data_IF_441131409491
#
_entry.id   IF_441131409491
#
_cell.length_a   1.000
_cell.length_b   1.000
_cell.length_c   1.000
_cell.angle_alpha   90.00
_cell.angle_beta   90.00
_cell.angle_gamma   90.00
#
_symmetry.space_group_name_H-M   'P 1'
#
loop_
_entity.id
_entity.type
_entity.pdbx_description
1 polymer ?
#
# COMPACT_ATOMS: atom_id res chain seq x y z
N UNK A 1 24.64 34.74 -15.37
CA UNK A 1 25.77 34.88 -14.16
C UNK A 1 26.15 34.59 -12.48
N UNK A 2 23.84 34.63 -12.25
CA UNK A 2 23.60 34.50 -10.96
C UNK A 2 23.63 33.41 -10.55
N UNK A 3 23.55 31.89 -10.95
CA UNK A 3 23.48 30.48 -10.75
C UNK A 3 24.85 30.21 -10.13
N UNK A 4 25.53 30.41 -11.38
CA UNK A 4 27.46 29.44 -10.67
C UNK A 4 27.81 30.08 -9.47
N UNK A 5 27.47 31.36 -8.84
CA UNK A 5 27.83 32.33 -8.02
C UNK A 5 27.16 31.15 -6.25
N UNK A 6 26.21 31.00 -6.84
CA UNK A 6 25.34 30.61 -5.54
C UNK A 6 26.22 29.43 -4.89
N UNK A 7 26.14 28.41 -5.98
CA UNK A 7 26.68 27.04 -5.55
C UNK A 7 28.16 26.97 -5.04
N UNK A 8 28.56 27.98 -5.45
CA UNK A 8 30.23 28.38 -4.75
C UNK A 8 30.27 28.88 -2.89
N UNK A 9 29.16 29.38 -2.72
CA UNK A 9 28.54 29.37 -1.45
C UNK A 9 28.07 28.63 -0.32
N UNK A 10 26.98 27.89 -0.92
CA UNK A 10 26.20 26.86 -0.05
C UNK A 10 26.75 25.72 -0.09
N UNK A 11 26.44 25.22 1.47
CA UNK A 11 26.88 23.76 1.74
C UNK A 11 26.30 22.75 0.58
N UNK A 12 26.68 21.82 0.19
CA UNK A 12 26.34 20.61 -0.75
C UNK A 12 24.97 19.92 -0.46
N UNK A 13 24.69 20.01 0.88
CA UNK A 13 23.55 19.65 0.93
C UNK A 13 22.23 20.71 1.21
N UNK A 14 22.30 21.76 0.57
CA UNK A 14 21.52 22.98 0.76
C UNK A 14 21.23 23.01 -1.04
N UNK A 15 22.11 22.39 -2.13
CA UNK A 15 22.08 22.64 -3.18
C UNK A 15 20.88 21.54 -3.71
N UNK A 16 20.42 22.01 -4.66
CA UNK A 16 19.30 20.76 -5.50
C UNK A 16 19.96 20.09 -6.32
N UNK A 17 19.63 18.74 -5.80
CA UNK A 17 20.23 17.54 -6.64
C UNK A 17 20.83 17.45 -7.90
N UNK A 18 20.17 18.31 -8.67
CA UNK A 18 20.53 18.28 -10.48
C UNK A 18 19.56 19.83 -10.23
N UNK A 19 20.67 20.17 -11.75
CA UNK A 19 20.39 21.55 -12.26
C UNK A 19 20.35 21.52 -14.32
N UNK A 20 19.33 21.55 -14.45
CA UNK A 20 19.04 21.56 -15.78
C UNK A 20 18.76 23.20 -16.54
N UNK A 21 20.07 24.29 -16.83
CA UNK A 21 19.83 25.64 -16.64
C UNK A 21 19.58 25.66 -18.20
N UNK A 22 18.37 25.85 -18.85
CA UNK A 22 18.15 26.42 -20.20
C UNK A 22 17.78 28.24 -20.34
N UNK A 23 18.14 28.92 -21.68
CA UNK A 23 17.63 30.01 -21.75
C UNK A 23 16.21 30.45 -21.15
N UNK A 24 15.16 29.82 -21.27
CA UNK A 24 13.75 29.69 -20.07
C UNK A 24 13.94 29.45 -18.77
N UNK A 25 14.99 28.97 -18.43
CA UNK A 25 15.69 28.88 -17.01
C UNK A 25 16.54 29.14 -16.36
N UNK A 26 17.05 29.99 -16.24
CA UNK A 26 18.50 30.39 -16.17
C UNK A 26 19.66 30.23 -14.98
N UNK A 27 18.10 29.95 -13.64
CA UNK A 27 18.68 29.34 -13.04
C UNK A 27 19.05 27.45 -12.87
N UNK A 28 18.14 26.99 -13.44
CA UNK A 28 17.92 25.85 -13.85
C UNK A 28 17.47 24.82 -12.90
N UNK A 29 16.67 25.34 -11.90
CA UNK A 29 15.97 24.46 -11.18
C UNK A 29 14.40 24.48 -11.30
N UNK A 30 13.91 25.39 -12.51
CA UNK A 30 12.46 24.93 -12.05
C UNK A 30 11.80 23.36 -12.74
N UNK A 31 12.63 23.13 -13.36
CA UNK A 31 12.41 21.75 -13.73
C UNK A 31 12.52 20.66 -12.69
N UNK A 32 13.52 21.04 -11.70
CA UNK A 32 14.03 20.03 -10.96
C UNK A 32 13.72 20.56 -9.51
N UNK A 33 12.84 21.16 -8.96
CA UNK A 33 12.56 21.72 -7.86
C UNK A 33 11.71 20.29 -6.86
N UNK A 34 11.27 19.56 -7.81
CA UNK A 34 9.75 18.91 -7.07
C UNK A 34 10.61 17.74 -7.05
N UNK A 35 12.01 17.56 -7.45
CA UNK A 35 12.56 16.38 -7.59
C UNK A 35 13.59 16.18 -9.04
N UNK A 36 14.64 15.39 -9.11
CA UNK A 36 14.51 14.07 -8.36
C UNK A 36 15.53 14.11 -7.13
N UNK A 37 15.58 13.32 -6.35
CA UNK A 37 15.79 13.14 -4.74
C UNK A 37 17.38 12.66 -5.24
N UNK A 38 18.44 12.68 -4.67
CA UNK A 38 19.63 12.68 -4.32
C UNK A 38 19.95 11.17 -4.45
N UNK A 39 19.15 9.98 -3.93
CA UNK A 39 18.99 9.08 -4.28
C UNK A 39 18.58 8.51 -5.62
N UNK A 40 17.40 9.24 -5.99
CA UNK A 40 16.34 8.71 -7.65
C UNK A 40 17.66 8.65 -8.35
N UNK A 41 18.67 9.95 -8.00
CA UNK A 41 20.15 10.65 -9.13
C UNK A 41 20.78 9.42 -9.19
N UNK A 42 21.27 8.86 -8.33
CA UNK A 42 22.12 8.20 -7.66
C UNK A 42 21.70 6.62 -8.57
N UNK A 43 20.62 6.55 -8.30
CA UNK A 43 19.71 5.14 -8.98
C UNK A 43 19.84 5.44 -10.55
N UNK A 44 19.75 6.80 -10.71
CA UNK A 44 19.52 6.84 -12.92
C UNK A 44 20.58 6.41 -12.88
N UNK A 45 21.79 6.98 -12.60
CA UNK A 45 23.02 7.53 -12.72
C UNK A 45 23.48 5.90 -13.26
N UNK A 46 23.14 4.55 -12.26
CA UNK A 46 23.86 3.58 -11.83
C UNK A 46 22.91 2.80 -13.44
N UNK A 47 21.75 2.71 -13.86
CA UNK A 47 20.57 1.92 -14.77
C UNK A 47 21.68 2.81 -15.95
N UNK A 48 21.37 4.18 -16.02
CA UNK A 48 22.19 4.68 -17.73
C UNK A 48 23.48 4.22 -17.96
N UNK A 49 24.51 3.62 -16.71
CA UNK A 49 25.88 3.20 -17.39
C UNK A 49 25.55 1.85 -17.59
N UNK A 50 24.85 0.83 -16.44
CA UNK A 50 24.53 -0.62 -16.89
C UNK A 50 23.84 -0.57 -18.45
N UNK A 51 22.91 0.55 -18.60
CA UNK A 51 22.02 0.39 -19.84
C UNK A 51 22.72 0.75 -20.74
N UNK A 52 23.97 1.42 -20.75
CA UNK A 52 25.16 1.65 -21.90
C UNK A 52 26.17 0.71 -22.02
N UNK A 53 26.62 -0.03 -20.89
CA UNK A 53 27.67 -1.26 -21.23
C UNK A 53 26.58 -2.35 -21.81
N UNK A 54 25.50 -2.91 -21.59
CA UNK A 54 24.83 -3.80 -22.24
C UNK A 54 24.41 -3.57 -23.49
N UNK A 55 24.16 -2.74 -23.93
CA UNK A 55 23.55 -1.66 -25.13
C UNK A 55 24.49 -2.03 -25.88
N UNK A 56 26.07 -1.54 -25.74
CA UNK A 56 27.52 -1.87 -26.35
C UNK A 56 27.71 -3.71 -26.21
N UNK A 57 27.90 -4.10 -25.56
CA UNK A 57 27.92 -5.27 -25.56
C UNK A 57 27.15 -6.04 -26.70
N UNK A 58 25.57 -5.70 -26.40
CA UNK A 58 24.82 -6.54 -27.04
C UNK A 58 24.92 -5.67 -29.28
N UNK A 59 25.41 -4.54 -29.27
CA UNK A 59 25.31 -4.33 -30.76
C UNK A 59 26.69 -4.62 -31.44
N UNK A 60 27.82 -5.23 -30.31
CA UNK A 60 28.45 -5.50 -31.19
C UNK A 60 28.47 -7.44 -31.26
N UNK A 61 27.69 -7.94 -30.32
CA UNK A 61 27.85 -9.31 -30.30
C UNK A 61 26.54 -9.25 -31.72
N UNK A 62 25.75 -8.23 -32.19
CA UNK A 62 25.24 -8.50 -33.56
C UNK A 62 23.76 -8.78 -32.93
N UNK A 63 23.50 -8.23 -31.77
CA UNK A 63 22.00 -8.99 -31.21
C UNK A 63 20.85 -8.01 -31.61
N UNK A 64 19.56 -8.77 -31.92
CA UNK A 64 18.12 -8.99 -32.91
C UNK A 64 17.49 -7.97 -31.22
N UNK A 65 16.26 -7.27 -32.46
CA UNK A 65 15.31 -6.28 -31.97
C UNK A 65 14.83 -7.14 -30.52
N UNK A 66 14.41 -8.15 -30.40
CA UNK A 66 14.02 -8.09 -29.62
C UNK A 66 15.07 -8.56 -27.91
N UNK A 67 16.37 -9.29 -28.42
CA UNK A 67 17.43 -8.77 -27.30
C UNK A 67 17.37 -7.50 -26.67
N UNK A 68 17.69 -6.26 -27.70
CA UNK A 68 18.17 -5.47 -26.98
C UNK A 68 17.06 -4.60 -26.57
N UNK A 69 15.64 -4.96 -26.38
CA UNK A 69 13.92 -4.67 -25.25
C UNK A 69 14.88 -5.20 -24.07
N UNK A 70 15.44 -6.06 -23.99
CA UNK A 70 15.93 -6.25 -22.33
C UNK A 70 16.71 -5.01 -21.64
N UNK A 71 16.96 -3.63 -22.27
CA UNK A 71 17.50 -2.86 -21.44
C UNK A 71 16.00 -1.88 -21.04
N UNK A 72 14.95 -2.26 -21.64
CA UNK A 72 13.98 -1.12 -21.05
C UNK A 72 13.25 -2.19 -20.02
N UNK A 73 13.52 -3.39 -19.84
CA UNK A 73 13.01 -4.43 -19.21
C UNK A 73 13.29 -4.09 -17.49
N UNK A 74 12.30 -3.71 -16.47
CA UNK A 74 12.44 -3.65 -15.25
C UNK A 74 13.34 -4.91 -14.72
N UNK A 75 14.25 -4.57 -13.52
CA UNK A 75 14.76 -5.90 -12.87
C UNK A 75 13.93 -5.39 -11.51
N UNK A 76 12.69 -6.30 -11.65
CA UNK A 76 12.18 -6.78 -11.06
C UNK A 76 12.51 -7.73 -9.60
N UNK A 77 13.44 -8.10 -9.52
CA UNK A 77 13.77 -8.81 -8.24
C UNK A 77 14.63 -7.95 -7.27
N UNK A 78 14.78 -6.70 -7.78
CA UNK A 78 14.85 -5.62 -6.52
C UNK A 78 14.22 -5.09 -5.64
N UNK A 79 12.96 -5.62 -5.85
CA UNK A 79 11.50 -4.87 -5.13
C UNK A 79 11.51 -6.00 -3.86
N UNK A 80 10.80 -5.54 -2.88
CA UNK A 80 10.15 -6.10 -1.74
C UNK A 80 9.35 -6.92 -1.80
N UNK A 81 8.37 -6.12 -2.57
CA UNK A 81 7.00 -6.61 -2.41
C UNK A 81 6.49 -6.41 -4.34
N UNK A 82 6.54 -7.35 -4.78
CA UNK A 82 5.83 -7.32 -6.36
C UNK A 82 4.05 -7.91 -6.43
N UNK A 83 3.44 -6.55 -6.69
CA UNK A 83 1.75 -6.64 -7.01
C UNK A 83 2.00 -6.68 -8.39
N UNK A 84 0.94 -7.92 -8.86
CA UNK A 84 0.70 -8.03 -10.23
C UNK A 84 -1.03 -7.57 -10.32
N UNK A 85 -1.04 -6.59 -11.25
CA UNK A 85 -2.30 -6.59 -11.12
C UNK A 85 -3.03 -7.08 -12.90
N UNK A 86 -4.24 -7.56 -12.59
CA UNK A 86 -5.54 -8.01 -13.13
C UNK A 86 -5.10 -7.34 -14.93
N UNK A 87 -5.49 -8.48 -15.98
CA UNK A 87 -5.67 -7.89 -17.13
C UNK A 87 -7.13 -6.64 -17.50
N UNK A 88 -8.16 -6.88 -16.54
CA UNK A 88 -8.75 -5.72 -16.39
C UNK A 88 -8.26 -4.13 -16.04
N UNK A 89 -7.18 -4.32 -15.41
CA UNK A 89 -7.09 -3.01 -14.96
C UNK A 89 -5.76 -2.26 -16.64
N UNK A 90 -5.03 -3.13 -16.66
CA UNK A 90 -4.15 -2.94 -17.50
C UNK A 90 -4.52 -2.79 -19.06
N UNK A 91 -5.64 -3.56 -19.60
CA UNK A 91 -5.48 -3.91 -20.69
C UNK A 91 -5.51 -2.49 -21.51
N UNK A 92 -6.06 -1.59 -21.50
CA UNK A 92 -5.95 -0.25 -22.12
C UNK A 92 -4.66 0.37 -22.34
N UNK A 93 -3.29 -0.20 -21.97
CA UNK A 93 -2.46 0.16 -22.00
C UNK A 93 -1.27 -0.91 -22.65
N UNK A 94 -1.70 -1.96 -23.14
CA UNK A 94 -1.34 -3.35 -23.70
C UNK A 94 -0.38 -3.02 -24.71
N UNK A 95 -0.70 -2.08 -25.40
CA UNK A 95 0.09 -1.45 -26.56
C UNK A 95 1.02 -0.74 -26.03
N UNK A 96 1.29 -0.04 -24.99
CA UNK A 96 2.35 0.66 -24.52
C UNK A 96 3.57 -0.21 -23.97
N UNK A 97 3.38 -1.68 -24.13
CA UNK A 97 4.25 -2.63 -23.20
C UNK A 97 5.41 -3.25 -23.82
N UNK A 98 6.51 -3.27 -23.30
CA UNK A 98 7.91 -3.34 -24.50
C UNK A 98 7.65 -4.87 -24.55
N UNK A 99 7.05 -5.35 -23.85
CA UNK A 99 6.85 -7.27 -24.17
C UNK A 99 5.64 -7.07 -24.80
N UNK A 100 4.90 -6.85 -25.64
CA UNK A 100 3.93 -7.13 -26.27
C UNK A 100 3.00 -8.69 -26.37
N UNK A 101 2.67 -8.66 -25.01
CA UNK A 101 1.99 -10.36 -24.82
C UNK A 101 0.14 -10.17 -25.61
N UNK A 102 0.08 -10.22 -26.93
CA UNK A 102 -1.38 -10.12 -27.07
C UNK A 102 -2.34 -11.22 -26.69
N UNK A 103 -3.34 -11.17 -25.51
CA UNK A 103 -3.78 -11.89 -24.80
C UNK A 103 -5.28 -12.44 -26.03
N UNK A 104 -5.34 -13.62 -25.60
CA UNK A 104 -5.95 -14.26 -26.66
C UNK A 104 -7.53 -13.96 -26.86
N UNK A 105 -8.29 -13.19 -26.07
CA UNK A 105 -9.11 -12.34 -26.22
C UNK A 105 -9.32 -11.01 -27.16
N UNK A 106 -8.00 -10.57 -26.97
CA UNK A 106 -8.02 -9.06 -28.28
C UNK A 106 -7.27 -10.11 -29.29
N UNK A 107 -7.18 -11.44 -29.74
CA UNK A 107 -6.74 -11.79 -31.25
C UNK A 107 -8.77 -12.04 -31.59
N UNK A 108 -8.98 -11.15 -32.62
CA UNK A 108 -10.06 -11.65 -33.41
C UNK A 108 -10.18 -12.82 -34.34
N UNK A 109 -10.09 -14.16 -33.71
CA UNK A 109 -10.16 -14.86 -35.31
C UNK A 109 -11.40 -15.04 -36.19
N UNK A 110 -10.65 -14.72 -36.81
CA UNK A 110 -11.63 -14.95 -38.71
C UNK A 110 -12.69 -16.36 -38.64
N UNK A 111 -13.23 -16.45 -39.37
CA UNK A 111 -14.16 -17.33 -39.32
C UNK A 111 -13.05 -18.83 -39.97
N UNK A 112 -12.38 -18.07 -40.99
CA UNK A 112 -11.38 -19.39 -41.31
C UNK A 112 -10.33 -19.97 -40.33
N UNK A 113 -10.47 -19.74 -39.17
CA UNK A 113 -9.25 -20.30 -37.90
C UNK A 113 -8.03 -19.71 -37.90
N UNK A 114 -7.95 -18.84 -39.25
CA UNK A 114 -6.39 -18.96 -38.85
C UNK A 114 -5.24 -17.39 -38.06
N UNK A 115 -4.46 -17.81 -37.39
CA UNK A 115 -4.17 -16.83 -36.26
C UNK A 115 -3.77 -15.81 -37.26
N UNK A 116 -4.08 -14.35 -37.36
CA UNK A 116 -3.70 -13.27 -37.68
C UNK A 116 -2.68 -13.33 -36.28
N UNK A 117 -1.21 -13.18 -36.37
CA UNK A 117 -0.33 -12.47 -36.22
C UNK A 117 -0.53 -11.07 -36.91
N UNK A 118 -0.64 -10.22 -36.21
CA UNK A 118 -0.22 -9.20 -37.26
C UNK A 118 0.95 -8.86 -37.08
N UNK A 119 1.57 -9.68 -38.06
CA UNK A 119 2.83 -8.98 -38.91
C UNK A 119 1.82 -7.65 -39.97
N UNK A 120 2.88 -6.51 -39.37
CA UNK A 120 2.23 -5.34 -39.79
C UNK A 120 2.64 -6.12 -41.33
N UNK A 121 1.15 -6.23 -42.12
CA UNK A 121 0.97 -6.34 -43.31
C UNK A 121 -0.09 -6.20 -44.31
N UNK A 122 0.09 -4.58 -44.92
CA UNK A 122 -0.54 -4.22 -46.07
C UNK A 122 -1.87 -4.27 -46.78
N UNK A 123 -2.73 -3.85 -45.14
CA UNK A 123 -3.77 -3.54 -45.78
C UNK A 123 -4.24 -2.27 -44.69
N UNK A 124 -3.78 -0.70 -45.15
CA UNK A 124 -4.19 0.43 -44.85
C UNK A 124 -5.35 0.75 -44.59
N UNK A 125 -6.89 -0.15 -43.52
CA UNK A 125 -7.51 0.83 -43.02
C UNK A 125 -6.66 2.68 -43.00
N UNK A 126 -7.11 3.47 -43.06
CA UNK A 126 -6.62 4.40 -42.66
C UNK A 126 -6.81 4.71 -41.15
N UNK A 127 -5.58 4.49 -41.16
CA UNK A 127 -5.09 4.80 -39.11
C UNK A 127 -5.40 6.09 -39.32
N UNK A 128 -6.44 6.63 -38.58
CA UNK A 128 -6.70 8.03 -38.20
C UNK A 128 -5.29 8.64 -38.28
N UNK A 129 -4.54 9.80 -39.35
CA UNK A 129 -3.58 10.50 -39.07
C UNK A 129 -3.50 10.78 -37.25
N UNK A 130 -2.35 10.33 -36.91
CA UNK A 130 -2.12 10.59 -35.13
C UNK A 130 -2.38 12.22 -35.11
N UNK A 131 -3.09 12.64 -34.60
CA UNK A 131 -3.28 14.10 -33.99
C UNK A 131 -1.92 14.39 -34.28
N UNK A 132 -1.69 15.97 -35.37
CA UNK A 132 -0.74 16.47 -35.07
C UNK A 132 0.25 16.57 -33.42
N UNK A 133 1.35 16.23 -33.27
CA UNK A 133 1.97 15.85 -31.89
C UNK A 133 2.07 17.47 -31.33
N UNK A 134 0.92 17.56 -30.34
CA UNK A 134 0.41 18.68 -29.67
C UNK A 134 1.56 18.67 -28.32
N UNK A 135 2.54 20.32 -28.42
CA UNK A 135 3.62 20.31 -27.28
C UNK A 135 2.99 20.23 -25.84
N UNK A 136 1.44 19.78 -25.87
CA UNK A 136 1.01 19.57 -24.51
C UNK A 136 0.94 18.17 -24.53
N UNK A 137 2.29 17.47 -23.92
CA UNK A 137 2.37 16.19 -23.47
C UNK A 137 1.06 15.96 -22.35
N UNK A 138 -0.05 14.70 -23.05
CA UNK A 138 -1.08 14.58 -22.00
C UNK A 138 -0.23 13.58 -21.28
N UNK A 139 -1.42 14.02 -19.90
CA UNK A 139 -0.65 12.53 -19.35
C UNK A 139 -0.03 11.39 -19.34
N UNK A 140 0.37 10.85 -19.06
CA UNK A 140 0.97 9.64 -19.35
C UNK A 140 -0.12 8.77 -19.48
N UNK A 141 -0.64 7.53 -20.90
CA UNK A 141 -1.47 6.82 -21.07
C UNK A 141 -2.65 7.59 -21.48
N UNK A 142 -2.77 8.79 -20.45
CA UNK A 142 -4.22 9.78 -21.16
C UNK A 142 -4.44 9.11 -22.91
N UNK A 143 -3.89 9.30 -23.79
CA UNK A 143 -4.37 9.06 -24.77
C UNK A 143 -4.65 8.15 -25.06
N UNK A 144 -4.99 6.72 -24.53
CA UNK A 144 -5.66 5.45 -24.68
C UNK A 144 -6.24 5.61 -22.96
N UNK A 145 -6.86 6.03 -22.46
CA UNK A 145 -8.44 6.79 -21.57
C UNK A 145 -9.70 6.44 -22.48
N UNK A 146 -10.11 5.11 -22.04
CA UNK A 146 -11.35 4.85 -22.47
C UNK A 146 -12.09 5.84 -21.89
N UNK A 147 -13.03 6.53 -23.32
CA UNK A 147 -13.53 7.98 -22.85
C UNK A 147 -14.81 7.52 -21.92
N UNK A 148 -14.74 8.72 -20.82
CA UNK A 148 -15.54 8.60 -19.72
C UNK A 148 -14.38 8.66 -18.80
N UNK A 149 -13.16 8.01 -18.99
CA UNK A 149 -12.40 7.62 -17.95
C UNK A 149 -11.61 9.10 -16.98
N UNK A 150 -11.55 9.46 -16.01
CA UNK A 150 -11.49 10.70 -15.23
C UNK A 150 -9.73 10.44 -15.17
N UNK A 151 -9.09 9.09 -15.10
CA UNK A 151 -8.03 8.94 -14.47
C UNK A 151 -7.59 7.26 -15.09
N UNK A 152 -6.47 6.93 -15.40
CA UNK A 152 -6.13 5.61 -15.43
C UNK A 152 -6.22 4.85 -14.35
N UNK A 153 -6.87 3.68 -14.81
CA UNK A 153 -7.20 2.55 -13.53
C UNK A 153 -5.39 2.34 -12.90
N UNK A 154 -4.51 2.14 -13.29
CA UNK A 154 -2.99 1.61 -12.78
C UNK A 154 -2.66 2.50 -11.67
N UNK A 155 -2.99 3.81 -12.20
CA UNK A 155 -2.67 4.74 -11.27
C UNK A 155 -3.71 5.15 -9.93
N UNK A 156 -5.05 4.82 -10.34
CA UNK A 156 -6.01 5.08 -9.10
C UNK A 156 -5.96 3.45 -8.41
N UNK A 157 -5.69 2.41 -8.63
CA UNK A 157 -5.53 1.42 -7.75
C UNK A 157 -3.74 1.60 -7.38
N UNK A 158 -3.06 2.10 -7.62
CA UNK A 158 -1.32 2.73 -6.99
C UNK A 158 -1.37 3.70 -5.57
N UNK A 159 -2.97 4.45 -5.99
CA UNK A 159 -3.05 5.33 -5.15
C UNK A 159 -3.60 5.21 -3.95
N UNK A 160 -4.73 4.06 -4.30
CA UNK A 160 -5.29 3.26 -3.23
C UNK A 160 -4.34 2.53 -1.90
N UNK A 161 -3.47 2.12 -2.87
CA UNK A 161 -2.58 0.96 -2.27
C UNK A 161 -1.54 2.27 -1.04
N UNK A 162 -1.35 3.02 -2.09
CA UNK A 162 -0.60 4.46 -0.96
C UNK A 162 -1.11 4.82 0.09
N UNK A 163 -2.39 5.25 -0.29
CA UNK A 163 -3.61 5.53 0.86
C UNK A 163 -3.84 4.46 2.06
N UNK A 164 -3.60 3.25 1.65
CA UNK A 164 -3.52 2.40 2.54
C UNK A 164 -2.72 2.05 3.74
N UNK A 165 -1.34 2.49 3.11
CA UNK A 165 -0.18 2.01 3.62
C UNK A 165 0.50 2.94 4.21
N UNK A 166 -0.02 4.24 3.84
CA UNK A 166 0.51 5.78 4.29
C UNK A 166 0.71 5.69 5.65
N UNK A 167 0.07 5.09 6.50
CA UNK A 167 0.51 5.19 8.18
C UNK A 167 1.74 4.43 8.38
N UNK A 168 1.82 3.61 7.42
CA UNK A 168 3.49 2.90 7.96
C UNK A 168 4.76 3.80 7.51
N UNK A 169 4.53 4.70 6.49
CA UNK A 169 5.73 5.40 5.77
C UNK A 169 6.65 4.40 5.71
N UNK A 170 6.96 3.41 5.16
CA UNK A 170 7.57 2.82 5.01
C UNK A 170 8.37 2.13 3.67
N UNK A 171 7.20 2.06 2.11
CA UNK A 171 7.62 1.58 1.14
C UNK A 171 7.87 2.79 0.23
N UNK A 172 8.86 2.85 -0.57
CA UNK A 172 9.08 3.41 -2.20
C UNK A 172 8.43 2.94 -2.94
N UNK A 173 7.51 3.19 -4.02
CA UNK A 173 6.38 2.81 -4.57
C UNK A 173 6.98 3.08 -6.33
N UNK A 174 7.12 2.34 -6.71
CA UNK A 174 7.77 1.69 -8.50
C UNK A 174 6.20 1.38 -8.91
N UNK A 175 6.38 1.66 -10.29
CA UNK A 175 5.04 0.97 -11.17
C UNK A 175 5.34 1.03 -12.25
N UNK A 176 4.67 0.17 -13.32
CA UNK A 176 5.14 -0.14 -14.44
C UNK A 176 4.01 1.29 -15.08
N UNK A 177 4.89 2.72 -15.57
CA UNK A 177 4.05 3.80 -16.17
C UNK A 177 3.13 3.06 -17.32
N UNK A 178 4.19 2.23 -18.15
CA UNK A 178 3.44 1.88 -19.39
C UNK A 178 2.47 0.96 -19.60
N UNK A 179 2.99 -0.52 -19.39
CA UNK A 179 2.37 -1.36 -19.47
C UNK A 179 1.10 -1.40 -18.42
N UNK A 180 1.70 -0.99 -17.19
CA UNK A 180 0.48 -1.10 -16.20
C UNK A 180 0.42 -2.33 -15.41
N UNK A 181 1.33 -3.53 -15.63
CA UNK A 181 1.30 -4.74 -15.37
C UNK A 181 1.64 -5.21 -13.74
N UNK A 182 2.37 -3.84 -13.75
CA UNK A 182 2.84 -4.60 -12.20
C UNK A 182 3.04 -3.39 -11.06
N UNK A 183 2.93 -3.18 -9.65
CA UNK A 183 3.50 -2.45 -8.83
C UNK A 183 4.49 -2.80 -7.73
N UNK A 184 5.47 -2.39 -7.93
CA UNK A 184 6.57 -2.75 -6.66
C UNK A 184 6.39 -1.47 -5.68
N UNK A 185 7.11 -2.35 -4.06
CA UNK A 185 7.08 -1.95 -3.31
C UNK A 185 8.67 -2.29 -2.59
N UNK A 186 9.67 -1.12 -2.59
CA UNK A 186 10.66 -1.03 -1.54
C UNK A 186 10.72 -0.61 -0.08
N UNK A 187 10.92 -1.61 0.64
CA UNK A 187 11.56 -0.61 1.99
C UNK A 187 12.42 0.29 2.19
N UNK A 188 11.95 1.68 2.28
CA UNK A 188 13.07 2.70 1.96
C UNK A 188 14.20 2.90 3.34
N UNK A 189 13.67 2.77 4.45
CA UNK A 189 14.67 2.79 5.55
C UNK A 189 14.36 1.63 6.82
N UNK A 190 14.92 0.38 6.65
CA UNK A 190 14.39 -0.74 7.87
C UNK A 190 14.43 -0.02 9.33
N UNK A 191 15.51 0.55 9.61
CA UNK A 191 15.85 0.50 10.80
C UNK A 191 14.71 2.15 11.40
N UNK A 192 14.23 2.81 10.14
CA UNK A 192 13.33 3.96 10.86
C UNK A 192 11.78 3.26 11.14
N UNK A 193 11.60 2.09 10.52
CA UNK A 193 10.33 0.97 10.39
C UNK A 193 10.53 -0.27 12.00
N UNK A 194 11.35 -0.30 12.29
CA UNK A 194 11.72 -0.93 13.40
C UNK A 194 10.43 -0.51 14.38
N UNK A 195 9.84 1.01 14.64
CA UNK A 195 8.85 0.78 15.65
C UNK A 195 7.00 0.23 15.40
N UNK A 196 7.39 -0.23 13.90
CA UNK A 196 5.85 -0.94 13.70
C UNK A 196 5.87 -2.45 14.58
N UNK A 197 7.41 -3.08 14.47
CA UNK A 197 6.93 -4.19 14.67
C UNK A 197 7.62 -3.99 16.61
N UNK A 198 7.97 -3.10 17.14
CA UNK A 198 7.85 -2.71 18.78
C UNK A 198 6.34 -3.43 19.40
N UNK A 199 6.44 -3.94 20.61
CA UNK A 199 5.28 -4.36 21.24
C UNK A 199 4.69 -3.39 21.87
N UNK A 200 3.55 -2.92 21.61
CA UNK A 200 2.79 -1.46 21.79
C UNK A 200 1.34 -2.31 22.72
N UNK A 201 1.05 -1.54 23.79
CA UNK A 201 0.09 -1.62 24.76
C UNK A 201 -1.38 -1.22 23.95
N UNK A 202 -1.88 -2.61 24.58
CA UNK A 202 -3.00 -2.57 23.83
C UNK A 202 -4.32 -1.60 24.11
N UNK A 203 -4.41 -0.54 23.09
CA UNK A 203 -5.30 0.25 23.42
C UNK A 203 -5.82 1.01 21.97
N UNK A 204 -7.06 1.56 22.17
CA UNK A 204 -7.96 2.20 20.71
C UNK A 204 -6.91 3.03 20.17
N UNK A 205 -6.28 3.64 20.20
CA UNK A 205 -4.93 4.35 18.97
C UNK A 205 -3.95 3.32 18.65
N UNK A 206 -3.30 2.59 19.29
CA UNK A 206 -2.08 1.60 18.93
C UNK A 206 -3.30 0.74 17.82
N UNK A 207 -4.30 0.32 18.06
CA UNK A 207 -5.43 -0.73 17.24
C UNK A 207 -5.46 -0.33 16.16
N UNK A 208 -6.27 1.16 15.85
CA UNK A 208 -6.43 2.14 15.10
C UNK A 208 -4.79 2.02 14.18
N UNK A 209 -3.80 2.62 14.40
CA UNK A 209 -2.37 2.76 13.74
C UNK A 209 -2.09 1.21 12.97
N UNK A 210 -2.03 0.44 13.90
CA UNK A 210 -1.80 -1.65 13.60
C UNK A 210 -2.84 -1.64 12.04
N UNK A 211 -4.16 -1.03 12.28
CA UNK A 211 -5.68 -1.43 10.86
C UNK A 211 -5.93 -2.56 11.55
N UNK A 212 -6.30 -3.25 10.59
CA UNK A 212 -7.03 -4.78 10.71
C UNK A 212 -5.76 -5.59 10.42
N UNK A 213 -4.48 -5.54 11.10
CA UNK A 213 -3.39 -6.70 10.64
C UNK A 213 -2.72 -6.55 12.17
N UNK A 214 -3.68 -6.09 13.21
CA UNK A 214 -2.42 -6.15 14.95
C UNK A 214 -2.19 -7.52 14.95
N UNK A 215 -1.32 -8.19 15.24
CA UNK A 215 -0.74 -9.31 16.05
C UNK A 215 -0.73 -9.50 17.19
N UNK A 216 -1.41 -10.07 18.19
CA UNK A 216 -0.73 -10.36 19.91
C UNK A 216 0.50 -11.14 19.85
N UNK A 217 1.62 -10.42 20.37
CA UNK A 217 2.69 -11.24 21.02
C UNK A 217 3.40 -10.92 22.32
N UNK A 218 3.32 -11.91 22.88
CA UNK A 218 4.22 -11.67 24.34
C UNK A 218 5.82 -11.24 24.32
N UNK A 219 5.88 -10.26 24.83
CA UNK A 219 6.95 -9.75 25.05
C UNK A 219 7.99 -11.47 25.75
N UNK A 220 9.35 -11.13 25.56
CA UNK A 220 10.31 -11.85 25.72
C UNK A 220 11.16 -11.95 26.96
N UNK A 221 10.89 -10.62 27.78
CA UNK A 221 11.51 -10.19 29.05
C UNK A 221 10.37 -9.82 29.94
N UNK A 222 9.01 -9.59 29.60
CA UNK A 222 8.28 -9.30 31.01
C UNK A 222 7.23 -9.83 30.60
N UNK A 223 6.81 -10.84 29.65
CA UNK A 223 5.90 -11.94 29.41
C UNK A 223 4.38 -10.78 29.56
N UNK A 224 4.34 -9.90 28.78
CA UNK A 224 3.61 -8.90 28.81
C UNK A 224 2.95 -8.70 27.30
N UNK A 225 1.81 -9.09 27.03
CA UNK A 225 1.25 -9.04 25.41
C UNK A 225 0.79 -7.48 25.63
N UNK A 226 1.53 -7.25 24.10
CA UNK A 226 1.90 -6.60 23.49
C UNK A 226 1.08 -6.42 21.66
N UNK A 227 0.67 -5.46 21.40
CA UNK A 227 0.39 -5.47 19.63
C UNK A 227 1.66 -5.01 18.87
N UNK A 228 2.06 -6.14 18.25
CA UNK A 228 2.59 -5.11 17.02
C UNK A 228 1.93 -5.08 15.70
N UNK A 229 2.61 -5.01 14.86
CA UNK A 229 1.48 -4.74 13.10
C UNK A 229 2.16 -6.02 12.12
N UNK A 230 1.34 -6.89 11.66
CA UNK A 230 1.72 -8.04 11.15
C UNK A 230 1.99 -7.93 9.37
N UNK A 231 2.87 -6.71 9.02
CA UNK A 231 3.24 -6.20 7.90
C UNK A 231 2.90 -7.50 6.95
N UNK A 232 3.46 -8.88 6.70
CA UNK A 232 3.50 -9.83 5.77
C UNK A 232 1.48 -10.09 5.81
N UNK A 233 1.22 -10.44 6.75
CA UNK A 233 -0.55 -10.33 6.47
C UNK A 233 -1.08 -9.53 6.15
N UNK A 234 -1.15 -8.06 6.18
CA UNK A 234 -1.48 -7.24 5.39
C UNK A 234 -1.34 -6.59 4.22
N UNK A 235 -0.18 -7.49 3.63
CA UNK A 235 0.50 -7.13 2.12
C UNK A 235 0.06 -8.38 1.42
N UNK A 236 -0.73 -9.29 2.10
CA UNK A 236 -0.99 -10.34 1.33
C UNK A 236 -2.61 -9.96 1.24
N UNK A 237 -3.22 -9.78 2.68
CA UNK A 237 -4.16 -8.89 2.65
C UNK A 237 -4.95 -8.03 1.50
N UNK A 238 -3.73 -7.61 0.85
CA UNK A 238 -3.97 -6.55 -0.36
C UNK A 238 -4.74 -7.43 -1.73
N UNK A 239 -4.79 -8.74 -1.87
CA UNK A 239 -4.94 -9.68 -2.85
C UNK A 239 -6.37 -9.58 -2.76
N UNK A 240 -6.52 -10.07 -1.32
CA UNK A 240 -8.54 -10.07 -0.53
C UNK A 240 -9.04 -8.62 -0.94
N UNK A 241 -8.38 -7.69 -1.02
CA UNK A 241 -8.70 -6.69 -0.61
C UNK A 241 -9.54 -5.98 -2.42
N UNK A 242 -8.27 -5.96 -2.78
CA UNK A 242 -8.32 -5.64 -4.76
C UNK A 242 -8.89 -7.24 -5.48
N UNK A 243 -9.49 -8.21 -5.28
CA UNK A 243 -9.44 -9.28 -5.74
C UNK A 243 -9.67 -9.40 -7.48
N UNK A 244 -10.78 -7.94 -7.56
CA UNK A 244 -10.84 -8.10 -8.98
C UNK A 244 -9.59 -7.11 -9.64
N UNK A 245 -8.76 -6.35 -9.08
CA UNK A 245 -7.77 -5.91 -9.70
C UNK A 245 -6.27 -5.88 -9.20
N UNK A 246 -6.03 -7.03 -8.06
CA UNK A 246 -4.56 -7.53 -7.85
C UNK A 246 -4.84 -8.75 -8.09
N UNK A 247 -4.08 -9.35 -8.88
CA UNK A 247 -4.05 -10.90 -9.70
C UNK A 247 -3.34 -11.50 -8.37
N UNK A 248 -2.07 -10.90 -7.78
CA UNK A 248 -1.25 -11.62 -6.52
C UNK A 248 -0.63 -10.28 -6.02
N UNK A 249 0.25 -10.74 -4.84
CA UNK A 249 0.85 -9.94 -4.00
C UNK A 249 2.20 -11.41 -3.68
N UNK A 250 3.57 -10.82 -4.03
CA UNK A 250 4.87 -11.55 -3.89
C UNK A 250 6.05 -10.77 -3.15
N UNK A 251 6.05 -11.63 -2.03
CA UNK A 251 6.83 -10.79 -0.76
C UNK A 251 8.07 -11.76 -1.31
N UNK A 252 9.23 -10.93 -2.18
CA UNK A 252 10.01 -11.16 -2.41
C UNK A 252 11.24 -11.74 -1.08
N UNK A 253 11.65 -11.19 -0.18
CA UNK A 253 11.93 -10.70 1.23
C UNK A 253 11.60 -10.51 2.12
N UNK A 254 10.98 -12.16 2.51
CA UNK A 254 10.24 -12.33 3.74
C UNK A 254 11.11 -11.60 5.43
N UNK A 255 12.18 -12.28 5.00
CA UNK A 255 13.27 -11.70 6.19
C UNK A 255 12.86 -10.37 6.77
N UNK A 256 12.89 -9.49 5.64
CA UNK A 256 12.68 -8.11 5.73
C UNK A 256 11.75 -7.60 6.51
N UNK A 257 11.11 -8.05 6.25
CA UNK A 257 9.57 -7.82 7.51
C UNK A 257 9.65 -8.49 8.85
N UNK A 258 11.09 -9.82 8.85
CA UNK A 258 10.94 -10.09 10.28
C UNK A 258 11.83 -9.25 11.06
N UNK A 259 11.21 -7.90 11.33
CA UNK A 259 12.20 -6.83 12.05
C UNK A 259 12.34 -7.18 13.49
N UNK A 260 13.32 -7.87 13.64
CA UNK A 260 13.88 -7.69 15.07
C UNK A 260 13.98 -6.03 16.13
N UNK A 261 12.86 -6.27 16.63
CA UNK A 261 12.20 -5.20 17.13
C UNK A 261 13.10 -5.47 18.48
N UNK A 262 14.35 -4.31 19.09
CA UNK A 262 14.93 -4.43 20.06
C UNK A 262 14.11 -3.80 21.18
N UNK A 263 13.55 -4.61 22.01
CA UNK A 263 12.27 -4.16 22.74
C UNK A 263 13.00 -2.91 23.71
N UNK A 264 12.27 -2.01 23.71
CA UNK A 264 12.72 -0.59 24.26
C UNK A 264 11.30 -1.05 25.49
N UNK A 265 12.55 -1.11 26.88
CA UNK A 265 11.72 -1.03 28.32
C UNK A 265 11.04 0.51 27.89
N UNK A 266 9.46 0.17 28.35
CA UNK A 266 8.85 1.44 28.80
C UNK A 266 8.81 1.80 30.17
N UNK A 267 8.85 3.32 30.29
CA UNK A 267 9.64 3.82 31.76
C UNK A 267 8.52 3.10 32.58
N UNK A 268 8.65 2.24 33.70
CA UNK A 268 8.07 1.91 34.86
C UNK A 268 7.14 2.88 35.12
N UNK A 269 5.65 2.67 34.37
CA UNK A 269 4.88 3.62 35.41
C UNK A 269 4.19 3.67 36.79
N UNK A 270 5.32 3.92 37.59
CA UNK A 270 4.51 4.13 39.11
C UNK A 270 3.09 4.30 39.21
N UNK A 271 2.54 3.00 39.59
CA UNK A 271 1.09 2.75 39.79
C UNK A 271 1.32 3.72 41.34
N UNK A 272 0.94 5.00 41.03
CA UNK A 272 0.48 6.00 42.19
C UNK A 272 -0.85 5.59 43.18
N UNK A 273 -0.76 4.16 43.34
CA UNK A 273 -1.83 4.02 44.62
C UNK A 273 -2.16 5.40 44.84
N UNK A 274 -3.50 6.13 44.80
CA UNK A 274 -3.95 7.10 45.51
C UNK A 274 -4.71 5.90 46.59
N UNK A 275 -3.97 5.62 47.84
CA UNK A 275 -5.06 6.09 48.82
C UNK A 275 -6.12 6.61 49.16
N UNK A 276 -7.22 6.31 49.14
CA UNK A 276 -8.41 7.11 49.31
C UNK A 276 -8.57 7.04 50.74
N UNK A 277 -8.68 8.46 51.37
CA UNK A 277 -8.95 8.43 52.86
C UNK A 277 -9.82 7.70 53.77
N UNK A 278 -9.67 6.82 55.27
CA UNK A 278 -10.15 6.07 55.80
C UNK A 278 -12.41 6.20 56.01
N UNK A 279 -12.54 7.64 55.58
CA UNK A 279 -13.45 8.19 55.93
C UNK A 279 -14.67 7.61 55.07
N UNK A 280 -14.12 7.42 53.72
CA UNK A 280 -15.15 6.73 52.55
C UNK A 280 -15.49 5.32 52.61
N UNK A 281 -14.44 4.56 53.44
CA UNK A 281 -15.06 2.96 53.25
C UNK A 281 -16.61 3.04 54.61
N UNK A 282 -16.24 3.88 55.65
CA UNK A 282 -17.46 3.61 56.49
C UNK A 282 -18.97 4.08 56.11
N UNK A 283 -18.78 4.95 55.33
CA UNK A 283 -20.52 5.65 54.20
C UNK A 283 -20.79 4.62 53.42
N UNK A 284 -19.70 3.83 52.85
CA UNK A 284 -20.04 2.74 51.74
C UNK A 284 -20.77 1.62 52.86
N UNK A 285 -20.08 1.21 53.72
CA UNK A 285 -20.34 0.01 54.71
C UNK A 285 -22.02 -0.12 55.34
N UNK A 286 -22.19 1.06 55.71
CA UNK A 286 -23.47 1.58 56.43
C UNK A 286 -24.52 1.79 55.00
N UNK A 287 -24.47 2.03 53.64
CA UNK A 287 -25.79 2.17 52.94
C UNK A 287 -26.08 0.82 52.21
N UNK A 288 -24.78 0.32 52.53
CA UNK A 288 -25.05 -1.69 51.88
C UNK A 288 -25.80 -2.67 52.96
N UNK A 289 -25.75 -1.88 54.51
CA UNK A 289 -26.35 -2.24 55.39
C UNK A 289 -27.99 -2.27 54.87
N UNK A 290 -27.93 -0.89 55.16
CA UNK A 290 -29.20 -0.45 54.75
C UNK A 290 -30.25 -1.22 53.61
N UNK A 291 -29.74 -1.11 52.87
CA UNK A 291 -30.36 -1.39 51.51
C UNK A 291 -30.56 -3.09 51.50
N UNK A 292 -29.89 -4.19 52.85
CA UNK A 292 -29.64 -5.13 52.60
C UNK A 292 -30.91 -5.33 53.71
N UNK A 293 -31.64 -4.63 54.58
CA UNK A 293 -32.85 -4.31 55.50
C UNK A 293 -33.92 -4.26 54.86
N UNK A 294 -33.90 -3.48 54.19
CA UNK A 294 -35.23 -2.99 53.32
C UNK A 294 -35.41 -4.11 52.06
N UNK A 295 -34.66 -4.86 51.16
CA UNK A 295 -35.09 -6.03 50.95
C UNK A 295 -35.38 -7.09 51.44
N UNK A 296 -35.48 -7.35 52.89
CA UNK A 296 -35.39 -8.26 53.94
C UNK A 296 -37.48 -8.07 54.07
N UNK A 297 -37.62 -6.77 54.21
CA UNK A 297 -38.73 -6.67 54.86
C UNK A 297 -39.50 -6.70 53.50
N UNK A 298 -39.66 -6.29 52.32
CA UNK A 298 -40.76 -6.40 51.53
C UNK A 298 -40.75 -8.07 50.47
N UNK A 299 -40.01 -8.79 50.77
CA UNK A 299 -39.92 -10.27 50.54
C UNK A 299 -41.16 -11.24 51.47
N UNK A 300 -41.15 -10.72 53.01
CA UNK A 300 -42.56 -11.15 53.61
C UNK A 300 -43.76 -10.53 53.67
N UNK A 301 -44.38 -10.08 52.39
CA UNK A 301 -45.73 -9.43 52.47
C UNK A 301 -46.28 -9.94 51.16
N UNK A 302 -45.27 -10.64 50.36
CA UNK A 302 -46.13 -11.26 49.18
C UNK A 302 -46.37 -12.75 48.79
N UNK A 303 -46.18 -13.47 50.20
CA UNK A 303 -46.76 -15.14 50.22
C UNK A 303 -47.99 -14.92 51.32
N UNK A 304 -49.15 -14.87 50.69
CA UNK A 304 -50.25 -14.90 51.60
C UNK A 304 -51.86 -14.60 50.70
N UNK A 305 -52.52 -15.30 49.85
CA UNK A 305 -53.97 -15.34 49.37
C UNK A 305 -53.94 -15.40 47.31
N UNK A 306 -53.92 -17.08 48.12
CA UNK A 306 -54.73 -17.37 46.48
C UNK A 306 -55.01 -19.02 46.73
N UNK A 307 -56.66 -18.69 47.48
CA UNK A 307 -57.48 -19.96 47.42
C UNK A 307 -58.51 -20.21 46.31
N UNK A 308 -58.54 -21.38 45.95
CA UNK A 308 -60.02 -21.81 45.35
C UNK A 308 -60.84 -20.86 44.22
N UNK A 309 -60.83 -21.50 42.91
CA UNK A 309 -62.16 -22.31 42.63
C UNK A 309 -61.89 -23.03 40.98
N UNK A 310 -62.60 -23.54 41.14
CA UNK A 310 -63.12 -24.89 40.19
C UNK A 310 -63.64 -24.55 38.97
N UNK A 311 -63.34 -24.90 37.17
CA UNK A 311 -64.80 -25.46 36.80
C UNK A 311 -64.11 -26.06 35.65
N UNK A 312 -64.38 -26.60 34.72
CA UNK A 312 -64.58 -27.03 33.44
C UNK A 312 -63.64 -27.27 32.25
N UNK A 313 -63.50 -29.08 31.73
CA UNK A 313 -63.40 -28.58 30.28
C UNK A 313 -64.55 -28.94 29.49
N UNK A 314 -63.94 -28.42 28.02
CA UNK A 314 -64.62 -28.73 27.37
C UNK A 314 -63.34 -28.95 25.72
N UNK A 315 -63.92 -29.99 25.19
CA UNK A 315 -63.85 -30.21 24.03
C UNK A 315 -63.47 -29.34 22.50
N UNK A 316 -62.63 -29.74 22.04
CA UNK A 316 -63.12 -28.96 20.11
C UNK A 316 -61.89 -30.13 19.69
N UNK A 317 -62.36 -31.14 18.75
CA UNK A 317 -62.15 -32.21 17.83
C UNK A 317 -61.38 -31.73 16.58
N UNK A 318 -60.62 -32.98 16.42
CA UNK A 318 -60.65 -33.39 14.42
C UNK A 318 -60.81 -31.68 13.74
#
# INVERSE_FOLDING_TARGET
MIAVTEFKIKSRDQLPAMVIGTPLDPKGTHWTRQGPTTQGLRRLQKLAAYSHELLQAMLVAGADLPDLKAVFRPDLTRMDVLIKLRPSVYKTRILEAVDMEIPSWAIKKTESGELVTSQIGANMAPMRESESVTLDLPHPGASYWPPGYLCDPVLWVLRQIQDRLAEWAMFEYLWDRHSGKWIGLCITDAAKCAHLCELKPFNEENLRRAGGFARHRESTSNSRMGLAVDVQLALQGLSAWGSEMVESVIIQRPDAFEMGGLEMEAPETEMITRDMPEVEKKKKKEKEQENRATVKSNKKRKLGKRGGKRAKKAKIQT
#
